data_IF_123146774600
#
_entry.id   IF_123146774600
#
_cell.length_a   1.000
_cell.length_b   1.000
_cell.length_c   1.000
_cell.angle_alpha   90.00
_cell.angle_beta   90.00
_cell.angle_gamma   90.00
#
_symmetry.space_group_name_H-M   'P 1'
#
loop_
_entity.id
_entity.type
_entity.pdbx_description
1 polymer ?
#
# COMPACT_ATOMS: atom_id res chain seq x y z
N UNK A 1 -13.42 -11.36 -0.94
CA UNK A 1 -14.36 -10.39 0.37
C UNK A 1 -13.54 -9.05 -0.58
N UNK A 2 -14.11 -8.03 -0.87
CA UNK A 2 -13.37 -7.25 -1.58
C UNK A 2 -13.04 -6.07 -0.12
N UNK A 3 -11.15 -6.11 0.24
CA UNK A 3 -10.51 -5.68 0.57
C UNK A 3 -9.17 -5.66 0.89
N UNK A 4 -8.81 -5.76 -0.52
CA UNK A 4 -7.40 -6.32 -0.40
C UNK A 4 -6.32 -5.52 -0.78
N UNK A 5 -6.86 -3.51 -0.72
CA UNK A 5 -5.61 -2.60 -0.21
C UNK A 5 -6.17 -2.20 0.94
N UNK A 6 -6.59 -2.45 1.85
CA UNK A 6 -6.76 -1.77 3.58
C UNK A 6 -5.60 -2.69 4.22
N UNK A 7 -5.21 -3.69 4.48
CA UNK A 7 -4.09 -3.82 4.89
C UNK A 7 -3.13 -3.46 4.27
N UNK A 8 -2.68 -3.06 3.75
CA UNK A 8 -1.53 -2.64 2.70
C UNK A 8 -1.39 -0.63 3.07
N UNK A 9 -2.74 -0.14 3.22
CA UNK A 9 -2.56 0.90 3.54
C UNK A 9 -2.76 1.27 4.74
N UNK A 10 -3.17 0.76 6.18
CA UNK A 10 -2.67 0.42 7.10
C UNK A 10 -1.38 0.21 7.81
N UNK A 11 -1.20 -0.70 7.33
CA UNK A 11 0.82 -1.00 7.36
C UNK A 11 1.64 0.60 6.57
N UNK A 12 1.28 1.01 5.17
CA UNK A 12 1.80 2.07 4.97
C UNK A 12 1.66 3.61 5.63
N UNK A 13 0.56 3.75 6.38
CA UNK A 13 0.11 4.50 6.90
C UNK A 13 0.81 4.86 8.23
N UNK A 14 1.07 3.23 9.02
CA UNK A 14 2.10 3.91 10.16
C UNK A 14 3.34 3.92 10.07
N UNK A 15 3.89 3.95 8.55
CA UNK A 15 5.00 4.40 8.27
C UNK A 15 5.35 5.54 7.61
N UNK A 16 4.35 6.58 8.05
CA UNK A 16 4.35 7.40 7.43
C UNK A 16 3.71 7.64 5.89
N UNK A 17 3.03 6.57 5.16
CA UNK A 17 2.75 6.50 3.87
C UNK A 17 1.28 7.00 3.57
N UNK A 18 1.11 7.74 3.39
CA UNK A 18 -0.04 7.85 2.60
C UNK A 18 -0.83 7.58 1.26
N UNK A 19 -1.52 6.20 1.02
CA UNK A 19 -2.00 5.76 -0.28
C UNK A 19 -2.95 6.03 -0.62
N UNK A 20 -3.72 5.84 -1.56
CA UNK A 20 -5.36 6.11 -1.93
C UNK A 20 -5.41 4.75 -2.17
N UNK A 21 -6.15 4.01 -1.55
CA UNK A 21 -6.85 2.53 -2.29
C UNK A 21 -7.54 2.54 -3.08
N UNK A 22 -7.30 1.54 -4.54
CA UNK A 22 -7.93 1.71 -5.38
C UNK A 22 -9.93 1.57 -5.10
N UNK A 23 -10.04 0.55 -4.55
CA UNK A 23 -11.91 0.31 -3.70
C UNK A 23 -13.06 1.70 -3.71
N UNK A 24 -11.79 2.84 -3.20
CA UNK A 24 -12.83 4.16 -3.37
C UNK A 24 -13.00 4.40 -4.74
N UNK A 25 -12.03 4.38 -5.74
CA UNK A 25 -12.14 4.29 -6.72
C UNK A 25 -12.79 3.15 -7.86
N UNK A 26 -13.47 2.15 -6.95
CA UNK A 26 -14.48 1.38 -7.89
C UNK A 26 -13.68 0.06 -8.69
N UNK A 27 -12.11 0.28 -8.64
CA UNK A 27 -10.85 -0.66 -8.73
C UNK A 27 -10.63 -1.83 -7.63
N UNK A 28 -11.14 -2.37 -6.97
CA UNK A 28 -10.73 -3.14 -6.04
C UNK A 28 -9.40 -4.29 -6.33
N UNK A 29 -8.29 -4.29 -5.37
CA UNK A 29 -7.07 -4.90 -5.63
C UNK A 29 -5.38 -3.91 -6.30
N UNK A 30 -6.37 -2.42 -6.65
CA UNK A 30 -5.00 -1.36 -6.77
C UNK A 30 -4.68 -0.19 -5.87
N UNK A 31 -3.79 0.01 -6.01
CA UNK A 31 -3.55 1.27 -5.04
C UNK A 31 -3.29 2.40 -6.13
N UNK A 32 -3.56 3.81 -5.70
CA UNK A 32 -2.58 5.27 -6.40
C UNK A 32 -2.15 5.69 -5.26
N UNK A 33 -0.77 5.70 -6.14
CA UNK A 33 0.40 6.31 -5.46
C UNK A 33 0.75 7.58 -5.78
N UNK A 34 1.15 8.64 -5.26
CA UNK A 34 1.95 9.75 -5.87
C UNK A 34 3.41 10.06 -5.76
N UNK A 35 3.97 9.91 -6.80
CA UNK A 35 5.36 10.01 -6.82
C UNK A 35 6.15 11.11 -6.62
N UNK A 36 7.13 10.90 -5.22
CA UNK A 36 8.16 11.76 -5.09
C UNK A 36 9.51 11.79 -5.35
N UNK A 37 10.42 12.34 -4.52
CA UNK A 37 11.48 12.35 -4.94
C UNK A 37 12.15 10.82 -4.43
N UNK A 38 13.59 10.65 -5.34
CA UNK A 38 14.15 9.35 -5.52
C UNK A 38 13.91 8.58 -3.82
N UNK A 39 14.85 9.01 -2.88
CA UNK A 39 14.68 8.72 -1.60
C UNK A 39 13.17 7.97 -1.14
N UNK A 40 12.58 9.01 -0.98
CA UNK A 40 10.76 8.65 -0.33
C UNK A 40 10.09 7.86 -1.55
N UNK A 41 10.45 7.39 -2.51
CA UNK A 41 9.63 6.42 -3.57
C UNK A 41 10.60 5.00 -3.41
N UNK A 42 12.26 4.79 -3.09
CA UNK A 42 12.66 3.80 -2.42
C UNK A 42 12.24 2.99 -1.61
N UNK A 43 12.36 3.96 -0.46
CA UNK A 43 11.55 3.66 1.53
C UNK A 43 10.24 2.96 0.41
N UNK A 44 9.64 3.46 0.11
CA UNK A 44 8.04 3.41 -0.25
C UNK A 44 7.86 2.39 -0.90
N UNK A 45 8.65 1.73 -1.51
CA UNK A 45 9.05 0.57 -2.44
C UNK A 45 8.88 -0.83 -1.58
N UNK A 46 10.37 -0.84 -0.67
CA UNK A 46 10.58 -1.44 0.21
C UNK A 46 9.25 -1.79 1.70
N UNK A 47 8.69 -0.84 1.52
CA UNK A 47 7.82 -0.74 2.68
C UNK A 47 6.55 -1.18 2.05
N UNK A 48 6.14 -1.05 1.02
CA UNK A 48 4.91 -1.95 0.12
C UNK A 48 5.51 -3.05 -0.07
N UNK A 49 6.67 -4.08 -0.27
CA UNK A 49 7.15 -5.00 -0.41
C UNK A 49 6.36 -5.92 0.76
N UNK A 50 7.44 -5.34 2.32
CA UNK A 50 6.99 -5.77 3.33
C UNK A 50 5.34 -6.13 4.02
N UNK A 51 4.31 -5.30 3.26
CA UNK A 51 3.26 -5.02 3.70
C UNK A 51 2.59 -6.35 2.52
N UNK A 52 3.08 -6.07 1.58
CA UNK A 52 2.63 -7.60 0.52
C UNK A 52 3.02 -8.80 1.02
N UNK A 53 3.82 -8.88 2.10
CA UNK A 53 4.69 -10.10 2.52
C UNK A 53 4.01 -10.63 4.01
N UNK A 54 3.65 -9.30 4.95
CA UNK A 54 2.87 -9.29 6.48
C UNK A 54 1.56 -9.67 5.46
N UNK A 55 0.74 -9.42 4.63
CA UNK A 55 -0.66 -9.74 3.90
C UNK A 55 -0.33 -11.15 3.89
N UNK A 56 0.16 -11.42 3.37
CA UNK A 56 0.49 -12.87 2.41
C UNK A 56 0.94 -13.51 3.29
N UNK A 57 1.86 -13.63 4.30
CA UNK A 57 1.82 -14.24 5.01
C UNK A 57 0.49 -14.92 6.58
N UNK A 58 -0.18 -13.83 6.41
CA UNK A 58 -1.46 -13.91 7.24
C UNK A 58 -2.97 -14.41 7.02
N UNK A 59 -2.58 -14.71 5.41
CA UNK A 59 -3.68 -16.05 4.73
C UNK A 59 -3.28 -17.51 4.82
#
# INVERSE_FOLDING_TARGET
MESDGKPIHEYLLKHGYIIRPGFLLGIPGWIRVSIGIEEDNREFCELLFRAMEERDSKM
#
